data_IF_246703299869
#
_entry.id   IF_246703299869
#
_cell.length_a   1.000
_cell.length_b   1.000
_cell.length_c   1.000
_cell.angle_alpha   90.00
_cell.angle_beta   90.00
_cell.angle_gamma   90.00
#
_symmetry.space_group_name_H-M   'P 1'
#
loop_
_entity.id
_entity.type
_entity.pdbx_description
1 polymer ?
#
# COMPACT_ATOMS: atom_id res chain seq x y z
N UNK A 1 1.06 37.47 59.01
CA UNK A 1 -0.15 36.79 58.54
C UNK A 1 0.18 36.70 56.66
N UNK A 2 0.28 35.67 56.40
CA UNK A 2 0.56 35.66 54.80
C UNK A 2 -0.74 35.43 54.20
N UNK A 3 -0.95 36.05 53.71
CA UNK A 3 -2.72 36.54 53.02
C UNK A 3 -2.69 34.98 51.91
N UNK A 4 -3.67 34.28 52.55
CA UNK A 4 -4.15 33.15 51.42
C UNK A 4 -4.38 33.42 49.93
N UNK A 5 -4.31 34.59 49.61
CA UNK A 5 -3.97 34.75 48.29
C UNK A 5 -3.03 34.85 47.37
N UNK A 6 -1.73 34.46 48.00
CA UNK A 6 -0.42 34.78 47.21
C UNK A 6 -0.27 32.86 47.16
N UNK A 7 -0.74 32.19 47.98
CA UNK A 7 -0.50 30.32 47.74
C UNK A 7 -1.59 29.85 46.42
N UNK A 8 -2.19 30.77 46.35
CA UNK A 8 -3.35 29.62 44.86
C UNK A 8 -2.56 30.46 43.62
N UNK A 9 -1.59 31.17 43.82
CA UNK A 9 -1.13 31.82 42.23
C UNK A 9 -0.12 31.01 42.07
N UNK A 10 0.92 30.04 42.90
CA UNK A 10 1.81 29.72 43.19
C UNK A 10 1.41 28.40 42.28
N UNK A 11 0.15 27.72 42.81
CA UNK A 11 -0.12 26.35 42.18
C UNK A 11 -1.04 26.37 40.44
N UNK A 12 -0.69 27.59 40.21
CA UNK A 12 -1.95 27.32 38.77
C UNK A 12 -0.97 27.89 37.81
N UNK A 13 0.83 28.37 37.88
CA UNK A 13 1.81 28.60 37.42
C UNK A 13 2.15 27.06 36.83
N UNK A 14 2.58 26.13 37.45
CA UNK A 14 3.09 25.24 37.03
C UNK A 14 2.32 24.18 36.01
N UNK A 15 0.55 24.60 36.64
CA UNK A 15 -0.58 23.91 35.69
C UNK A 15 -0.91 24.58 34.18
N UNK A 16 -0.53 25.69 34.09
CA UNK A 16 -0.20 26.33 33.04
C UNK A 16 0.67 25.91 31.99
N UNK A 17 1.78 25.92 32.54
CA UNK A 17 3.00 24.90 31.56
C UNK A 17 2.94 23.69 31.41
N UNK A 18 2.43 23.11 32.11
CA UNK A 18 2.11 21.70 31.37
C UNK A 18 1.32 21.55 30.51
N UNK A 19 0.29 22.38 30.61
CA UNK A 19 -0.56 22.24 29.30
C UNK A 19 -0.52 22.62 27.63
N UNK A 20 1.18 23.59 27.81
CA UNK A 20 1.51 23.36 26.89
C UNK A 20 2.48 22.93 26.21
N UNK A 21 2.41 21.92 27.20
CA UNK A 21 3.61 21.02 26.32
C UNK A 21 2.37 19.58 26.30
N UNK A 22 2.01 19.71 26.01
CA UNK A 22 0.64 18.16 25.72
C UNK A 22 0.04 18.95 24.00
N UNK A 23 0.68 19.47 23.76
CA UNK A 23 0.33 19.54 22.10
C UNK A 23 1.50 19.14 22.02
N UNK A 24 1.81 17.46 21.56
CA UNK A 24 2.46 16.57 21.31
C UNK A 24 1.67 16.46 20.07
N UNK A 25 1.86 16.57 18.80
CA UNK A 25 1.33 16.32 17.46
C UNK A 25 0.45 15.26 17.45
N UNK A 26 -0.96 15.18 17.59
CA UNK A 26 -0.92 13.69 17.77
C UNK A 26 -1.51 13.49 16.49
N UNK A 27 -0.82 12.60 15.39
CA UNK A 27 -0.87 12.57 14.10
C UNK A 27 -2.40 11.51 14.36
N UNK A 28 -2.81 12.18 12.98
CA UNK A 28 -4.28 11.81 13.30
C UNK A 28 -4.47 10.25 13.19
N UNK A 29 -5.11 9.74 13.87
CA UNK A 29 -5.19 8.42 14.31
C UNK A 29 -5.69 7.81 12.80
N UNK A 30 -5.27 6.42 12.15
CA UNK A 30 -5.62 6.00 10.97
C UNK A 30 -6.97 5.10 11.76
N UNK A 31 -7.97 5.53 10.94
CA UNK A 31 -9.37 4.87 11.82
C UNK A 31 -10.34 4.35 10.69
N UNK A 32 -11.04 3.43 10.67
CA UNK A 32 -12.03 3.18 9.84
C UNK A 32 -12.67 4.06 9.04
N UNK A 33 -13.18 5.42 9.92
CA UNK A 33 -14.18 6.21 8.63
C UNK A 33 -13.17 7.06 7.70
N UNK A 34 -11.80 7.47 8.39
CA UNK A 34 -10.44 7.89 7.32
C UNK A 34 -10.48 7.32 6.28
N UNK A 35 -9.85 5.97 6.53
CA UNK A 35 -9.82 4.78 5.68
C UNK A 35 -10.69 4.82 4.67
N UNK A 36 -11.74 5.12 5.00
CA UNK A 36 -13.21 4.80 3.98
C UNK A 36 -12.72 6.49 3.46
N UNK A 37 -13.01 7.15 3.54
CA UNK A 37 -12.80 8.35 2.74
C UNK A 37 -11.33 8.45 2.25
N UNK A 38 -10.34 8.24 2.42
CA UNK A 38 -9.63 7.56 1.36
C UNK A 38 -9.54 6.75 0.14
N UNK A 39 -10.10 5.48 0.79
CA UNK A 39 -10.62 4.63 -0.64
C UNK A 39 -11.40 5.23 -1.38
N UNK A 40 -12.29 6.39 -1.06
CA UNK A 40 -13.12 7.04 -1.91
C UNK A 40 -12.56 7.97 -3.28
N UNK A 41 -11.25 7.95 -2.79
CA UNK A 41 -10.50 8.14 -4.13
C UNK A 41 -9.70 7.01 -5.12
N UNK A 42 -10.38 5.87 -4.66
CA UNK A 42 -9.53 4.89 -6.03
C UNK A 42 -10.73 4.63 -6.56
N UNK A 43 -11.02 4.05 -7.96
CA UNK A 43 -11.60 3.22 -9.09
C UNK A 43 -12.31 2.26 -8.61
N UNK A 44 -11.74 1.48 -7.36
CA UNK A 44 -12.53 0.31 -6.61
C UNK A 44 -12.97 1.32 -4.64
N UNK A 45 -13.87 1.62 -4.19
CA UNK A 45 -13.58 1.81 -3.11
C UNK A 45 -13.90 0.87 -2.11
N UNK A 46 -14.90 0.09 -2.36
CA UNK A 46 -14.98 -1.51 -1.46
C UNK A 46 -14.11 -2.55 -1.61
N UNK A 47 -13.28 -2.82 -2.64
CA UNK A 47 -12.01 -3.46 -2.62
C UNK A 47 -10.93 -2.68 -1.56
N UNK A 48 -10.83 -1.25 -1.97
CA UNK A 48 -9.60 -0.86 -1.00
C UNK A 48 -10.00 -1.05 0.21
N UNK A 49 -11.27 -0.35 0.77
CA UNK A 49 -11.41 -0.37 2.19
C UNK A 49 -11.16 -2.04 2.44
N UNK A 50 -12.05 -3.00 1.91
CA UNK A 50 -11.79 -4.65 2.80
C UNK A 50 -9.72 -4.71 2.55
N UNK A 51 -9.37 -4.52 1.47
CA UNK A 51 -8.56 -5.36 1.43
C UNK A 51 -7.82 -4.60 2.47
N UNK A 52 -7.46 -3.43 2.65
CA UNK A 52 -6.30 -3.06 3.43
C UNK A 52 -7.22 -2.81 5.12
N UNK A 53 -8.15 -2.96 5.15
CA UNK A 53 -8.93 -3.47 6.82
C UNK A 53 -8.71 -5.00 7.18
N UNK A 54 -8.48 -5.84 5.89
CA UNK A 54 -8.28 -7.19 6.69
C UNK A 54 -6.78 -7.48 6.71
N UNK A 55 -5.61 -6.57 6.82
CA UNK A 55 -4.30 -6.61 6.95
C UNK A 55 -4.25 -6.03 7.90
N UNK A 56 -3.59 -6.98 8.96
CA UNK A 56 -3.25 -6.29 10.38
C UNK A 56 -2.08 -5.33 10.48
N UNK A 57 -1.19 -4.83 9.49
CA UNK A 57 -0.39 -3.64 9.32
C UNK A 57 -0.57 -2.70 9.36
N UNK A 58 -1.96 -2.06 8.68
CA UNK A 58 -2.73 -1.10 8.39
C UNK A 58 -3.14 -0.61 9.34
N UNK A 59 -3.06 -0.55 10.69
CA UNK A 59 -3.19 -0.13 11.80
C UNK A 59 -2.22 -0.15 12.64
N UNK A 60 -1.33 -0.56 12.58
CA UNK A 60 0.22 -1.37 13.36
C UNK A 60 0.85 0.03 13.67
N UNK A 61 1.38 1.04 12.95
CA UNK A 61 1.88 2.06 12.97
C UNK A 61 0.42 3.45 14.18
N UNK A 62 1.08 4.38 13.97
CA UNK A 62 0.41 5.49 14.60
C UNK A 62 -0.48 6.42 13.73
N UNK A 63 -0.57 5.60 12.65
CA UNK A 63 -1.67 5.65 11.25
C UNK A 63 -1.22 7.05 10.57
N UNK A 64 -0.01 7.39 10.16
CA UNK A 64 0.33 8.49 9.69
C UNK A 64 0.04 7.87 7.97
N UNK A 65 0.40 8.65 6.87
CA UNK A 65 -0.34 8.39 5.32
C UNK A 65 1.08 7.72 5.02
N UNK A 66 1.82 7.78 5.58
CA UNK A 66 3.03 7.17 5.19
C UNK A 66 3.41 5.42 5.29
N UNK A 67 3.17 5.64 6.69
CA UNK A 67 2.77 3.49 7.28
C UNK A 67 1.76 2.92 5.97
N UNK A 68 0.51 4.02 6.02
CA UNK A 68 -0.16 3.45 4.98
C UNK A 68 0.08 3.01 3.49
N UNK A 69 1.04 4.12 3.28
CA UNK A 69 1.11 3.71 1.92
C UNK A 69 2.31 2.45 1.37
N UNK A 70 3.42 2.41 2.48
CA UNK A 70 4.05 1.27 2.35
C UNK A 70 3.40 -0.32 2.83
N UNK A 71 2.32 -0.06 3.86
CA UNK A 71 1.56 -1.50 4.08
C UNK A 71 0.66 -1.82 2.77
N UNK A 72 0.15 -0.48 2.01
CA UNK A 72 -0.95 -0.72 0.53
C UNK A 72 0.30 -1.31 -0.33
N UNK A 73 1.62 -0.80 -0.44
CA UNK A 73 2.56 -1.72 -1.25
C UNK A 73 2.89 -2.73 -0.72
N UNK A 74 3.13 -3.13 -0.01
CA UNK A 74 3.49 -4.54 0.43
C UNK A 74 2.39 -5.70 0.45
N UNK A 75 0.96 -5.25 0.73
CA UNK A 75 -0.17 -5.72 0.25
C UNK A 75 -0.06 -6.16 -1.23
N UNK A 76 -0.15 -5.11 -2.02
CA UNK A 76 0.16 -5.19 -3.60
C UNK A 76 1.66 -6.64 -3.74
N UNK A 77 2.88 -6.33 -2.98
CA UNK A 77 3.80 -7.34 -2.80
C UNK A 77 3.31 -8.57 -2.68
N UNK A 78 2.65 -9.29 -1.77
CA UNK A 78 2.17 -10.16 -1.04
C UNK A 78 0.74 -11.03 -2.12
N UNK A 79 0.31 -10.06 -2.55
CA UNK A 79 -0.43 -10.72 -3.82
C UNK A 79 -0.15 -11.25 -4.90
N UNK A 80 0.64 -10.05 -5.73
CA UNK A 80 1.29 -10.65 -6.76
C UNK A 80 2.36 -11.78 -6.89
N UNK A 81 3.18 -12.29 -5.38
CA UNK A 81 3.75 -13.17 -4.83
C UNK A 81 3.09 -14.39 -5.15
N UNK A 82 2.06 -14.54 -4.55
CA UNK A 82 1.34 -15.79 -4.31
C UNK A 82 0.82 -16.22 -6.35
N UNK A 83 -0.02 -15.47 -6.89
CA UNK A 83 0.47 -15.44 -7.99
C UNK A 83 1.50 -16.15 -8.70
N UNK A 84 2.95 -15.06 -8.91
CA UNK A 84 3.93 -15.68 -9.37
C UNK A 84 4.14 -17.03 -8.93
N UNK A 85 3.95 -17.85 -7.65
CA UNK A 85 3.84 -19.20 -7.02
C UNK A 85 3.37 -20.03 -7.63
N UNK A 86 2.18 -19.41 -8.02
CA UNK A 86 0.79 -20.58 -8.76
C UNK A 86 1.30 -20.66 -10.01
N UNK A 87 1.70 -20.06 -10.62
CA UNK A 87 1.86 -19.68 -12.18
C UNK A 87 2.58 -21.11 -12.72
N UNK A 88 3.48 -21.31 -12.40
CA UNK A 88 4.28 -22.76 -12.64
C UNK A 88 3.56 -23.97 -12.46
N UNK A 89 3.00 -24.53 -11.65
CA UNK A 89 1.96 -24.95 -11.01
C UNK A 89 1.04 -25.00 -12.29
N UNK A 90 0.37 -23.85 -12.52
CA UNK A 90 -0.46 -23.88 -14.36
C UNK A 90 -0.05 -24.63 -15.14
N UNK A 91 0.68 -23.78 -15.73
CA UNK A 91 1.54 -23.74 -16.80
C UNK A 91 2.12 -25.69 -17.13
N UNK A 92 1.92 -26.30 -15.59
CA UNK A 92 2.29 -28.02 -15.83
C UNK A 92 0.78 -28.74 -16.11
N UNK A 93 -0.33 -27.87 -16.38
CA UNK A 93 -1.33 -28.64 -16.78
C UNK A 93 -2.42 -28.22 -17.86
N UNK A 94 -1.40 -26.88 -18.70
CA UNK A 94 -1.66 -26.98 -19.84
C UNK A 94 -1.22 -27.68 -21.04
N UNK A 95 -2.31 -27.76 -22.30
CA UNK A 95 -1.90 -28.79 -23.33
C UNK A 95 -1.75 -28.19 -24.58
N UNK A 96 -2.61 -26.71 -24.41
CA UNK A 96 -2.74 -25.84 -25.51
C UNK A 96 -1.14 -25.18 -25.92
N UNK A 97 -0.55 -25.14 -27.06
CA UNK A 97 0.48 -24.20 -27.36
C UNK A 97 0.70 -22.91 -27.34
N UNK A 98 -0.81 -21.78 -27.30
CA UNK A 98 -1.16 -21.27 -26.95
C UNK A 98 -1.24 -20.59 -26.23
N UNK A 99 -2.02 -21.36 -24.85
CA UNK A 99 -2.34 -20.88 -23.80
C UNK A 99 -1.02 -21.27 -22.85
N UNK A 100 0.21 -22.29 -23.43
CA UNK A 100 1.54 -22.27 -22.88
C UNK A 100 2.54 -21.31 -22.68
N UNK A 101 2.30 -20.79 -24.15
CA UNK A 101 3.15 -19.04 -24.14
C UNK A 101 2.46 -18.27 -23.86
N UNK A 102 1.09 -18.26 -24.08
CA UNK A 102 0.48 -16.36 -23.02
C UNK A 102 1.07 -16.84 -21.70
N UNK A 103 0.90 -18.00 -21.47
CA UNK A 103 0.72 -18.38 -19.36
C UNK A 103 2.37 -17.84 -19.21
N UNK A 104 3.28 -17.82 -19.72
CA UNK A 104 5.04 -18.41 -19.80
C UNK A 104 4.93 -16.52 -19.94
N UNK A 105 4.67 -15.95 -20.85
CA UNK A 105 4.58 -14.60 -20.73
C UNK A 105 4.22 -13.57 -19.63
N UNK A 106 2.89 -14.45 -18.88
CA UNK A 106 2.37 -13.77 -17.60
C UNK A 106 3.12 -14.18 -16.80
N UNK A 107 3.92 -14.92 -16.71
CA UNK A 107 4.84 -15.24 -15.54
C UNK A 107 6.05 -14.40 -15.71
N UNK A 108 6.65 -13.89 -16.51
CA UNK A 108 7.73 -13.20 -17.11
C UNK A 108 6.81 -11.29 -16.78
N UNK A 109 5.81 -11.10 -16.83
CA UNK A 109 5.16 -10.15 -16.46
C UNK A 109 4.63 -9.84 -14.70
N UNK A 110 4.35 -11.02 -14.28
CA UNK A 110 4.61 -11.25 -13.13
C UNK A 110 5.68 -11.10 -12.32
N UNK A 111 6.74 -11.64 -12.40
CA UNK A 111 8.14 -11.83 -11.85
C UNK A 111 8.46 -10.35 -11.89
N UNK A 112 8.39 -9.86 -13.11
CA UNK A 112 9.07 -8.45 -13.15
C UNK A 112 8.01 -7.22 -12.87
N UNK A 113 6.74 -7.40 -12.49
CA UNK A 113 5.73 -6.65 -11.84
C UNK A 113 5.99 -6.68 -10.47
N UNK A 114 6.55 -8.01 -9.38
CA UNK A 114 7.04 -7.89 -8.37
C UNK A 114 8.06 -7.51 -7.84
N UNK A 115 9.11 -7.57 -8.90
CA UNK A 115 10.76 -6.68 -8.90
C UNK A 115 10.26 -5.52 -8.33
N UNK A 116 9.37 -4.73 -9.45
CA UNK A 116 9.12 -3.24 -9.73
C UNK A 116 8.47 -2.96 -8.25
N UNK A 117 7.66 -3.55 -7.71
CA UNK A 117 6.93 -3.50 -6.63
C UNK A 117 8.13 -3.13 -5.56
N UNK A 118 8.71 -4.49 -5.20
CA UNK A 118 9.54 -4.61 -4.10
C UNK A 118 10.59 -3.89 -4.11
N UNK A 119 11.65 -4.09 -5.28
CA UNK A 119 13.19 -3.26 -5.33
C UNK A 119 12.67 -1.39 -5.90
N UNK A 120 11.79 -1.17 -6.61
CA UNK A 120 11.77 0.39 -6.81
C UNK A 120 10.06 0.83 -6.12
N UNK A 121 8.87 0.50 -6.22
CA UNK A 121 8.26 1.26 -5.62
C UNK A 121 8.37 1.40 -4.01
N UNK A 122 8.36 0.23 -3.16
CA UNK A 122 9.21 0.25 -1.98
C UNK A 122 10.16 0.84 -1.55
N UNK A 123 11.08 0.89 -2.26
CA UNK A 123 12.20 1.50 -1.83
C UNK A 123 11.94 3.39 -1.92
N UNK A 124 11.44 3.72 -2.97
CA UNK A 124 11.00 4.84 -3.54
C UNK A 124 10.18 5.33 -2.42
N UNK A 125 9.11 4.77 -1.86
CA UNK A 125 8.47 5.48 -0.98
C UNK A 125 8.70 5.45 0.44
N UNK A 126 9.70 4.63 0.50
CA UNK A 126 10.33 4.66 2.20
C UNK A 126 11.15 5.60 2.29
N UNK A 127 11.85 5.87 0.90
CA UNK A 127 12.49 7.24 0.80
C UNK A 127 11.80 8.98 0.19
N UNK A 128 10.68 8.53 0.76
CA UNK A 128 9.44 10.01 0.59
C UNK A 128 9.43 10.18 -0.83
N UNK A 129 10.10 9.37 -1.76
CA UNK A 129 9.63 9.53 -3.37
C UNK A 129 8.64 9.10 -3.58
N UNK A 130 7.58 9.89 -3.51
CA UNK A 130 5.93 9.45 -3.78
C UNK A 130 6.03 9.13 -5.36
N UNK A 131 6.00 10.23 -6.28
CA UNK A 131 6.34 10.01 -7.72
C UNK A 131 6.70 9.10 -8.11
N UNK A 132 8.20 8.47 -7.39
CA UNK A 132 9.01 7.36 -8.19
C UNK A 132 7.89 6.70 -7.73
N UNK A 133 7.62 6.13 -6.68
CA UNK A 133 6.59 5.28 -5.97
C UNK A 133 5.65 4.87 -7.07
N UNK A 134 4.34 6.21 -6.97
CA UNK A 134 3.40 5.96 -8.10
C UNK A 134 3.98 5.64 -9.47
N UNK A 135 5.13 5.76 -10.04
CA UNK A 135 5.56 5.36 -11.33
C UNK A 135 5.94 4.17 -11.56
N UNK A 136 6.65 3.54 -10.55
CA UNK A 136 6.89 2.21 -10.30
C UNK A 136 5.66 1.83 -10.03
N UNK A 137 4.63 1.69 -9.56
CA UNK A 137 2.77 1.01 -8.97
C UNK A 137 2.59 1.31 -10.61
N UNK A 138 2.59 2.09 -11.07
CA UNK A 138 1.93 2.08 -12.59
C UNK A 138 2.25 1.29 -13.44
N UNK A 139 3.95 1.35 -13.58
CA UNK A 139 4.21 0.33 -14.34
C UNK A 139 4.50 -1.18 -14.40
N UNK A 140 4.12 -1.58 -12.89
CA UNK A 140 4.20 -2.86 -12.38
C UNK A 140 2.42 -3.31 -12.79
N UNK A 141 1.51 -2.62 -12.47
CA UNK A 141 0.49 -2.61 -12.72
C UNK A 141 -0.23 -2.97 -14.35
N UNK A 142 0.80 -1.82 -15.44
CA UNK A 142 0.65 -2.10 -16.96
C UNK A 142 1.14 -3.51 -17.01
N UNK A 143 2.26 -4.19 -17.08
CA UNK A 143 3.00 -5.17 -16.70
C UNK A 143 1.77 -6.51 -16.65
N UNK A 144 0.86 -6.49 -15.21
CA UNK A 144 0.17 -7.39 -14.60
C UNK A 144 -0.99 -7.34 -15.62
N UNK A 145 -1.75 -5.91 -16.28
CA UNK A 145 -2.76 -6.07 -17.07
C UNK A 145 -2.34 -6.30 -18.51
N UNK A 146 -0.85 -6.54 -19.23
CA UNK A 146 -0.73 -7.21 -20.66
C UNK A 146 -0.77 -8.77 -20.42
N UNK A 147 -0.78 -9.37 -19.28
CA UNK A 147 -0.74 -11.01 -19.27
C UNK A 147 -2.54 -10.94 -19.53
N UNK A 148 -3.39 -10.62 -18.42
CA UNK A 148 -4.65 -10.64 -19.07
C UNK A 148 -5.15 -10.38 -20.42
N UNK A 149 -4.77 -9.10 -21.14
CA UNK A 149 -4.52 -8.44 -22.08
C UNK A 149 -4.12 -10.00 -23.76
N UNK A 150 -3.58 -10.59 -22.98
CA UNK A 150 -2.95 -11.58 -24.17
C UNK A 150 -3.89 -12.70 -24.20
N UNK A 151 -4.85 -13.05 -23.47
CA UNK A 151 -6.47 -13.50 -23.55
C UNK A 151 -7.28 -12.87 -24.45
N UNK A 152 -7.25 -11.48 -24.29
CA UNK A 152 -8.57 -10.50 -24.49
C UNK A 152 -8.04 -10.52 -26.09
N UNK A 153 -6.70 -10.16 -26.34
CA UNK A 153 -6.74 -10.70 -27.88
C UNK A 153 -5.76 -11.56 -28.02
N UNK A 154 -6.19 -12.02 -30.06
CA UNK A 154 -5.40 -13.22 -30.51
C UNK A 154 -4.42 -12.97 -30.73
N UNK A 155 -4.15 -11.86 -30.85
CA UNK A 155 -2.98 -11.21 -32.26
C UNK A 155 -1.71 -11.05 -31.58
N UNK A 156 -1.58 -10.92 -30.09
CA UNK A 156 -0.65 -10.76 -29.42
C UNK A 156 0.80 -12.10 -29.04
N UNK A 157 0.35 -13.47 -29.51
CA UNK A 157 0.82 -14.59 -29.93
C UNK A 157 2.29 -14.34 -30.77
N UNK A 158 2.10 -13.51 -31.87
CA UNK A 158 3.02 -13.26 -32.82
C UNK A 158 4.13 -12.08 -32.81
N UNK A 159 4.18 -11.69 -31.68
CA UNK A 159 4.60 -10.06 -31.42
C UNK A 159 5.88 -10.63 -30.68
N UNK A 160 7.44 -11.18 -30.99
CA UNK A 160 8.32 -11.40 -30.87
C UNK A 160 9.14 -12.14 -31.65
#
# INVERSE_FOLDING_TARGET
>A
MASPINCLLILVIPLLVTSLFYQVSVGQKLDDPYLKTLCQKTSDPDFCFKTLKADPRTFAASGDLNHLGLVTIAIAIDTVQVEVDEIPGILKKLNDRVDIVRMENCQNDYNNALKILRDGAYTSFAAKDYNGAKSQVITAANGLAACENSYKDPQHVHRH
#
